data_IF_472313611077
#
_entry.id   IF_472313611077
#
_cell.length_a   1.000
_cell.length_b   1.000
_cell.length_c   1.000
_cell.angle_alpha   90.00
_cell.angle_beta   90.00
_cell.angle_gamma   90.00
#
_symmetry.space_group_name_H-M   'P 1'
#
loop_
_entity.id
_entity.type
_entity.pdbx_description
1 polymer ?
#
# COMPACT_ATOMS: atom_id res chain seq x y z
N UNK A 1 4.04 2.35 7.61
CA UNK A 1 2.84 1.18 8.40
C UNK A 1 3.07 0.07 8.00
N UNK A 2 2.66 -0.84 9.00
CA UNK A 2 3.32 -2.50 8.48
C UNK A 2 2.50 -2.92 7.21
N UNK A 3 2.32 -4.00 6.39
CA UNK A 3 1.59 -4.50 5.44
C UNK A 3 1.33 -5.50 6.08
N UNK A 4 0.11 -5.76 6.09
CA UNK A 4 -0.75 -7.08 6.85
C UNK A 4 -1.09 -8.03 5.67
N UNK A 5 -1.12 -7.71 4.66
CA UNK A 5 -1.88 -8.58 3.54
C UNK A 5 -1.36 -7.70 2.17
N UNK A 6 -1.56 -8.46 1.08
CA UNK A 6 -0.82 -8.17 -0.25
C UNK A 6 -1.01 -9.39 -0.84
N UNK A 7 -1.23 -8.90 -2.20
CA UNK A 7 -1.98 -9.41 -3.66
C UNK A 7 -1.85 -8.95 -4.75
N UNK A 8 -1.23 -9.53 -5.90
CA UNK A 8 -0.97 -8.55 -7.01
C UNK A 8 -2.73 -8.81 -7.68
N UNK A 9 -3.08 -8.07 -8.62
CA UNK A 9 -4.29 -7.89 -9.49
C UNK A 9 -3.59 -7.43 -10.74
N UNK A 10 -3.79 -8.74 -11.76
CA UNK A 10 -3.00 -8.44 -12.85
C UNK A 10 -3.57 -7.35 -13.97
N UNK A 11 -2.44 -6.63 -14.61
CA UNK A 11 -2.52 -4.89 -15.11
C UNK A 11 -2.75 -3.69 -14.38
N UNK A 12 -3.14 -4.08 -12.83
CA UNK A 12 -3.26 -2.83 -11.84
C UNK A 12 -1.96 -2.77 -10.87
N UNK A 13 -1.46 -3.85 -10.12
CA UNK A 13 -0.15 -3.43 -9.37
C UNK A 13 -0.38 -4.48 -8.54
N UNK A 14 -0.15 -3.88 -7.13
CA UNK A 14 0.24 -4.84 -5.73
C UNK A 14 -1.01 -4.31 -4.78
N UNK A 15 -1.74 -5.13 -4.88
CA UNK A 15 -2.32 -4.37 -3.44
C UNK A 15 -2.02 -4.80 -2.17
N UNK A 16 -2.15 -3.39 -1.51
CA UNK A 16 -1.68 -3.98 -0.10
C UNK A 16 -2.64 -3.58 0.84
N UNK A 17 -2.82 -4.04 2.21
CA UNK A 17 -3.35 -3.73 3.06
C UNK A 17 -2.75 -3.57 4.19
N UNK A 18 -2.86 -1.90 5.11
CA UNK A 18 -1.42 -1.29 6.38
C UNK A 18 -2.52 -1.04 7.62
N UNK A 19 -1.87 -1.70 8.05
CA UNK A 19 -2.29 -1.59 9.67
C UNK A 19 -2.93 -0.19 10.54
N UNK A 20 -2.48 0.56 9.70
CA UNK A 20 -2.55 2.28 10.16
C UNK A 20 -3.57 3.10 9.20
N UNK A 21 -4.72 3.95 9.89
CA UNK A 21 -4.97 5.16 9.13
C UNK A 21 -4.15 6.06 8.85
N UNK A 22 -4.63 6.65 7.53
CA UNK A 22 -3.77 7.89 7.14
C UNK A 22 -4.97 8.82 6.82
N UNK A 23 -4.12 10.30 6.76
CA UNK A 23 -5.53 11.40 6.37
C UNK A 23 -5.75 11.60 5.08
N UNK A 24 -4.90 10.83 4.28
CA UNK A 24 -4.95 10.69 2.32
C UNK A 24 -6.21 10.36 2.27
N UNK A 25 -6.67 11.45 0.63
CA UNK A 25 -7.90 11.15 0.42
C UNK A 25 -7.96 9.79 -0.38
N UNK A 26 -9.22 8.96 -0.66
CA UNK A 26 -8.87 8.12 -1.54
C UNK A 26 -9.19 8.45 -2.86
N UNK A 27 -8.72 7.90 -3.57
CA UNK A 27 -8.03 8.04 -5.17
C UNK A 27 -6.75 9.00 -5.49
N UNK A 28 -6.15 9.93 -4.45
CA UNK A 28 -4.64 10.29 -3.97
C UNK A 28 -3.95 9.21 -4.42
N UNK A 29 -2.88 9.69 -5.36
CA UNK A 29 -1.81 9.58 -5.72
C UNK A 29 -0.85 9.93 -4.45
N UNK A 30 0.03 9.21 -3.96
CA UNK A 30 0.57 9.48 -3.40
C UNK A 30 2.40 8.61 -3.78
N UNK A 31 3.49 9.34 -2.75
CA UNK A 31 5.04 8.52 -3.40
C UNK A 31 4.93 7.50 -1.83
N UNK A 32 5.30 6.33 -2.42
CA UNK A 32 5.56 5.03 -1.76
C UNK A 32 6.81 4.50 -1.63
N UNK A 33 7.59 4.21 -0.41
CA UNK A 33 8.79 3.67 -0.51
C UNK A 33 8.65 2.12 0.43
N UNK A 34 8.54 1.02 -0.51
CA UNK A 34 8.77 -0.11 0.46
C UNK A 34 9.91 -0.25 0.70
N UNK A 35 9.99 -0.72 2.16
CA UNK A 35 11.27 -1.22 3.02
C UNK A 35 10.67 -2.87 2.95
N UNK A 36 11.73 -3.68 2.18
CA UNK A 36 11.79 -4.95 2.57
C UNK A 36 12.15 -5.33 4.08
N UNK A 37 12.04 -6.34 4.52
CA UNK A 37 12.61 -7.08 5.66
C UNK A 37 13.72 -7.15 5.62
N UNK A 38 15.20 -7.10 4.46
CA UNK A 38 16.08 -6.76 4.18
C UNK A 38 16.76 -6.13 4.41
N UNK A 39 16.14 -4.49 4.87
CA UNK A 39 16.40 -3.57 4.66
C UNK A 39 16.21 -2.89 3.35
N UNK A 40 16.06 -3.53 2.53
CA UNK A 40 16.28 -2.49 1.04
C UNK A 40 15.34 -1.65 0.40
N UNK A 41 15.11 -1.26 -0.30
CA UNK A 41 13.91 -0.06 -0.05
C UNK A 41 13.86 0.23 -1.64
N UNK A 42 12.22 0.20 -2.16
CA UNK A 42 12.11 0.84 -3.28
C UNK A 42 10.88 1.07 -3.34
N UNK A 43 10.91 2.52 -4.00
CA UNK A 43 10.07 3.64 -4.38
C UNK A 43 9.03 3.22 -5.57
N UNK A 44 7.68 3.90 -5.40
CA UNK A 44 6.59 3.59 -5.83
C UNK A 44 5.34 4.48 -6.12
N UNK A 45 4.42 4.17 -6.95
CA UNK A 45 3.76 5.34 -6.78
C UNK A 45 2.68 4.07 -5.90
N UNK A 46 1.73 5.03 -4.89
CA UNK A 46 0.58 4.21 -4.00
C UNK A 46 -0.91 4.83 -4.62
N UNK A 47 -2.03 4.59 -4.44
CA UNK A 47 -3.03 5.58 -4.84
C UNK A 47 -3.80 4.48 -3.89
N UNK A 48 -4.67 5.18 -2.71
CA UNK A 48 -5.59 4.65 -2.10
C UNK A 48 -7.03 4.34 -2.57
N UNK A 49 -7.19 3.10 -1.66
CA UNK A 49 -8.49 2.56 -2.33
C UNK A 49 -9.54 1.78 -1.30
N UNK A 50 -11.16 2.20 -1.61
CA UNK A 50 -11.74 0.88 -0.96
C UNK A 50 -11.38 -0.24 -0.41
N UNK A 51 -11.35 -0.79 0.65
CA UNK A 51 -11.29 -2.41 0.56
C UNK A 51 -11.90 -3.17 -0.33
N UNK A 52 -11.39 -4.26 -1.21
CA UNK A 52 -12.30 -4.58 -2.30
C UNK A 52 -12.94 -5.35 -1.66
N UNK A 53 -13.08 -6.07 -0.70
CA UNK A 53 -13.86 -6.65 0.64
C UNK A 53 -14.53 -6.35 0.95
N UNK A 54 -15.52 -6.59 1.45
CA UNK A 54 -16.70 -6.43 3.14
C UNK A 54 -15.48 -7.20 3.90
N UNK A 55 -14.72 -6.70 4.77
CA UNK A 55 -13.94 -7.49 5.59
C UNK A 55 -15.20 -7.07 6.81
N UNK A 56 -15.90 -7.42 7.63
CA UNK A 56 -17.36 -7.89 8.02
C UNK A 56 -17.36 -7.92 9.39
N UNK A 57 -15.66 -7.77 9.68
CA UNK A 57 -15.63 -7.67 11.43
C UNK A 57 -14.10 -7.43 11.88
N UNK A 58 -13.67 -6.43 11.15
CA UNK A 58 -12.17 -5.55 11.88
C UNK A 58 -12.59 -4.31 11.49
N UNK A 59 -12.53 -4.03 12.89
CA UNK A 59 -12.65 -2.77 13.27
C UNK A 59 -11.96 -1.74 12.87
N UNK A 60 -12.45 -0.84 11.71
CA UNK A 60 -12.23 0.56 10.93
C UNK A 60 -10.26 0.82 10.57
N UNK A 61 -9.23 -0.03 11.40
CA UNK A 61 -7.75 0.32 11.59
C UNK A 61 -6.71 -0.32 10.32
N UNK A 62 -7.65 -0.27 9.13
CA UNK A 62 -6.68 -0.87 8.10
C UNK A 62 -7.02 0.08 6.70
N UNK A 63 -6.22 0.35 6.04
CA UNK A 63 -6.08 0.57 4.93
C UNK A 63 -5.95 0.01 3.15
N UNK A 64 -6.34 0.59 2.60
CA UNK A 64 -5.90 -0.27 1.15
C UNK A 64 -5.25 0.43 0.31
N UNK A 65 -4.41 0.46 -0.37
CA UNK A 65 -3.53 1.06 -1.24
C UNK A 65 -3.41 0.10 -2.35
N UNK A 66 -3.25 0.66 -3.65
CA UNK A 66 -2.14 -0.06 -5.01
C UNK A 66 -1.21 0.57 -5.26
N UNK A 67 -0.14 -0.26 -4.82
CA UNK A 67 1.06 -0.15 -5.30
C UNK A 67 1.39 0.15 -7.26
N UNK A 68 2.07 0.71 -7.77
CA UNK A 68 1.87 1.10 -9.31
C UNK A 68 3.17 0.05 -10.29
N UNK A 69 3.30 -0.22 -10.89
CA UNK A 69 5.00 -0.26 -11.57
C UNK A 69 5.52 -1.38 -10.56
N UNK A 70 5.16 -2.39 -9.82
CA UNK A 70 5.77 -3.47 -8.84
C UNK A 70 4.81 -4.49 -9.01
N UNK A 71 5.57 -5.70 -8.48
CA UNK A 71 5.37 -7.05 -8.74
C UNK A 71 5.10 -7.78 -7.33
N UNK A 72 4.28 -8.53 -7.19
CA UNK A 72 4.20 -9.07 -5.67
C UNK A 72 5.65 -9.16 -4.81
N UNK A 73 6.55 -9.62 -5.59
CA UNK A 73 8.41 -10.01 -5.36
C UNK A 73 8.72 -8.76 -4.52
N UNK A 74 8.58 -7.39 -5.20
CA UNK A 74 9.17 -6.56 -4.63
C UNK A 74 8.20 -5.87 -3.17
N UNK A 75 7.39 -6.82 -2.93
CA UNK A 75 6.58 -6.77 -1.37
C UNK A 75 6.92 -7.87 -0.91
N UNK A 76 7.87 -8.47 -0.75
CA UNK A 76 7.70 -9.61 0.45
C UNK A 76 6.88 -9.81 1.56
N UNK A 77 6.77 -10.58 2.52
CA UNK A 77 6.22 -10.76 3.57
C UNK A 77 6.82 -9.84 4.71
N UNK A 78 6.31 -9.21 5.81
CA UNK A 78 7.32 -8.40 6.75
C UNK A 78 7.24 -6.92 5.95
N UNK A 79 7.34 -6.56 4.82
CA UNK A 79 7.58 -5.11 4.33
C UNK A 79 6.84 -4.42 5.04
N UNK A 80 7.29 -3.28 5.44
CA UNK A 80 6.17 -1.78 5.76
C UNK A 80 6.47 -0.95 4.34
N UNK A 81 5.41 -0.20 4.47
CA UNK A 81 5.21 0.60 3.59
C UNK A 81 5.19 2.04 4.32
N UNK A 82 6.28 3.29 3.50
CA UNK A 82 6.04 4.49 4.07
C UNK A 82 5.61 5.47 3.06
N UNK A 83 4.58 7.20 3.11
CA UNK A 83 3.67 7.09 2.47
C UNK A 83 3.79 8.81 2.34
N UNK A 84 4.01 9.25 1.19
CA UNK A 84 4.15 10.53 1.31
C UNK A 84 3.51 11.39 0.66
N UNK A 85 2.72 12.75 0.58
CA UNK A 85 2.02 13.27 -0.44
C UNK A 85 2.99 13.68 -1.89
N UNK A 86 3.08 13.52 -3.27
CA UNK A 86 3.30 13.91 -4.25
C UNK A 86 3.87 15.49 -4.57
N UNK A 87 4.90 15.47 -4.17
CA UNK A 87 5.19 17.14 -4.36
C UNK A 87 3.94 18.06 -5.79
N UNK A 88 3.42 18.74 -5.02
CA UNK A 88 2.76 19.52 -6.19
C UNK A 88 4.01 20.17 -7.06
N UNK A 89 4.62 20.05 -8.34
CA UNK A 89 5.30 21.54 -9.23
C UNK A 89 4.79 22.52 -9.45
#
# INVERSE_FOLDING_TARGET
MKIIERFQISGRGVVVVGDLQTDFRMGEKLNAIIVRPDGSKASTVAEKEYALRRIDDVAHEFEVFVLRHVDLSDVPEGSTLDLSFVPSR
#
